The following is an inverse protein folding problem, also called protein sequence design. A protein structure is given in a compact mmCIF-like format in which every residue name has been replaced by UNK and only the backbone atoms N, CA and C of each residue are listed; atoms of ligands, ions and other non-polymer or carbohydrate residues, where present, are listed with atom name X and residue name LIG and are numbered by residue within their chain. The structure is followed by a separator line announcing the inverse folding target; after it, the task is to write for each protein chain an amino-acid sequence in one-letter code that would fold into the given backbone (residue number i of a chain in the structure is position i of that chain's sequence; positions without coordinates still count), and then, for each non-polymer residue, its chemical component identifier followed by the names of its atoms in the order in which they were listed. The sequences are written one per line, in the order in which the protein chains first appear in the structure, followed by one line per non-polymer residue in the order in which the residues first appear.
data_IF_919358314042
#
_entry.id   IF_919358314042
#
_cell.length_a   1.000
_cell.length_b   1.000
_cell.length_c   1.000
_cell.angle_alpha   90.00
_cell.angle_beta   90.00
_cell.angle_gamma   90.00
#
_symmetry.space_group_name_H-M   'P 1'
#
loop_
_entity.id
_entity.type
_entity.pdbx_description
1 polymer ?
#
# COMPACT_ATOMS: atom_id res chain seq x y z
N UNK A 1 17.28 11.40 29.77
CA UNK A 1 16.64 10.17 30.58
C UNK A 1 17.10 8.74 29.78
N UNK A 2 17.36 8.05 30.48
CA UNK A 2 17.51 7.19 29.54
C UNK A 2 16.57 5.91 30.00
N UNK A 3 15.98 5.37 28.38
CA UNK A 3 14.89 4.33 28.66
C UNK A 3 15.16 3.31 29.89
N UNK A 4 14.04 2.64 30.18
CA UNK A 4 13.87 1.71 31.05
C UNK A 4 13.88 0.79 30.03
N UNK A 5 15.26 -0.61 30.75
CA UNK A 5 15.70 -1.72 30.31
C UNK A 5 14.87 -2.36 29.41
N UNK A 6 13.44 -2.18 29.96
CA UNK A 6 12.03 -3.00 29.77
C UNK A 6 11.31 -2.25 28.43
N UNK A 7 10.97 -1.21 28.34
CA UNK A 7 10.50 -0.48 27.13
C UNK A 7 11.67 -0.34 26.15
N UNK A 8 12.67 -0.31 26.17
CA UNK A 8 13.88 -0.44 24.92
C UNK A 8 14.02 -1.79 24.81
N UNK A 9 13.50 -2.60 25.29
CA UNK A 9 13.08 -4.42 24.99
C UNK A 9 12.31 -4.35 24.03
N UNK A 10 11.26 -3.53 24.58
CA UNK A 10 9.83 -3.29 24.02
C UNK A 10 9.98 -2.87 22.14
N UNK A 11 10.47 -1.05 22.74
CA UNK A 11 11.09 -0.81 20.90
C UNK A 11 11.58 -1.84 20.16
N UNK A 12 12.52 -2.33 20.69
CA UNK A 12 13.94 -3.36 19.56
C UNK A 12 12.92 -4.85 19.37
N UNK A 13 11.71 -5.01 19.63
CA UNK A 13 10.92 -5.73 19.86
C UNK A 13 10.27 -5.70 18.36
N UNK A 14 9.36 -4.60 18.62
CA UNK A 14 8.46 -3.56 17.37
C UNK A 14 9.53 -3.66 16.57
N UNK A 15 10.37 -2.90 16.54
CA UNK A 15 11.59 -2.71 14.91
C UNK A 15 12.16 -3.92 14.60
N UNK A 16 12.37 -5.10 15.34
CA UNK A 16 12.38 -6.49 14.32
C UNK A 16 11.29 -6.92 14.19
N UNK A 17 9.84 -6.71 14.12
CA UNK A 17 8.90 -7.25 14.52
C UNK A 17 8.27 -6.64 12.71
N UNK A 18 8.89 -4.92 12.67
CA UNK A 18 8.58 -4.66 11.57
C UNK A 18 9.87 -4.92 10.68
N UNK A 19 10.98 -5.84 10.55
CA UNK A 19 11.68 -6.01 9.62
C UNK A 19 10.72 -7.62 9.06
N UNK A 20 10.91 -8.66 9.83
CA UNK A 20 9.44 -9.76 9.44
C UNK A 20 8.62 -9.89 9.02
N UNK A 21 7.91 -8.49 8.77
CA UNK A 21 6.69 -8.19 8.36
C UNK A 21 7.15 -7.96 6.67
N UNK A 22 8.31 -7.32 6.31
CA UNK A 22 8.12 -6.31 5.31
C UNK A 22 9.08 -7.65 4.74
N UNK A 23 9.60 -9.23 5.04
CA UNK A 23 10.31 -9.98 5.02
C UNK A 23 9.31 -11.39 4.77
N UNK A 24 7.64 -10.85 5.13
CA UNK A 24 6.90 -11.84 4.54
C UNK A 24 6.55 -12.97 5.95
N UNK A 25 7.88 -12.53 6.88
CA UNK A 25 7.82 -13.44 8.13
C UNK A 25 6.59 -13.42 8.99
N UNK A 26 5.97 -13.30 8.66
CA UNK A 26 4.91 -12.87 9.41
C UNK A 26 4.15 -13.36 10.60
N UNK A 27 4.45 -14.50 10.98
CA UNK A 27 4.11 -15.46 12.83
C UNK A 27 5.14 -14.81 13.49
N UNK A 28 6.77 -14.65 12.76
CA UNK A 28 7.92 -14.34 13.60
C UNK A 28 7.44 -12.56 13.83
N UNK A 29 6.44 -12.01 12.92
CA UNK A 29 6.58 -10.30 13.42
C UNK A 29 5.74 -10.31 14.45
N UNK A 30 4.50 -11.11 14.16
CA UNK A 30 3.43 -11.65 15.18
C UNK A 30 3.87 -11.99 16.58
N UNK A 31 4.79 -13.16 16.51
CA UNK A 31 5.39 -13.46 17.81
C UNK A 31 6.15 -12.56 18.92
N UNK A 32 7.30 -11.59 18.11
CA UNK A 32 7.49 -10.06 18.61
C UNK A 32 6.96 -9.27 19.01
N UNK A 33 5.40 -8.71 18.23
CA UNK A 33 4.49 -7.77 18.59
C UNK A 33 4.06 -8.21 19.58
N UNK A 34 3.44 -9.84 19.97
CA UNK A 34 2.71 -10.30 21.04
C UNK A 34 3.90 -10.23 22.67
N UNK A 35 5.19 -9.89 22.23
CA UNK A 35 6.48 -9.93 23.99
C UNK A 35 6.43 -8.37 23.41
N UNK A 36 5.94 -7.13 22.90
CA UNK A 36 6.55 -6.22 23.17
C UNK A 36 5.04 -5.43 23.87
N UNK A 37 3.70 -6.52 23.52
CA UNK A 37 2.67 -5.54 23.72
C UNK A 37 2.21 -6.35 25.12
N UNK A 38 2.82 -6.81 25.51
CA UNK A 38 2.89 -7.91 27.13
C UNK A 38 3.38 -6.71 27.86
N UNK A 39 5.39 -6.33 27.49
CA UNK A 39 5.87 -5.22 28.44
C UNK A 39 5.19 -4.02 28.23
N UNK A 40 4.68 -3.16 27.13
CA UNK A 40 3.84 -2.11 27.12
C UNK A 40 3.08 -2.01 27.86
N UNK A 41 1.64 -3.00 27.86
CA UNK A 41 0.67 -3.57 29.15
C UNK A 41 1.29 -3.55 30.78
N UNK A 42 2.04 -4.13 30.58
CA UNK A 42 2.70 -4.11 32.56
C UNK A 42 2.92 -3.28 32.32
N UNK A 43 3.59 -2.18 32.09
CA UNK A 43 4.17 -0.86 31.93
C UNK A 43 2.60 0.07 31.43
N UNK A 44 1.80 -0.09 31.91
CA UNK A 44 0.65 1.04 31.43
C UNK A 44 1.09 1.91 30.44
N UNK A 45 1.77 1.76 29.20
CA UNK A 45 2.45 2.41 28.17
C UNK A 45 1.05 2.31 26.51
N UNK A 46 0.15 3.50 27.36
CA UNK A 46 -0.90 3.32 26.16
C UNK A 46 -0.54 3.71 24.93
N UNK A 47 0.24 5.24 24.40
CA UNK A 47 1.17 5.49 23.00
C UNK A 47 1.66 4.16 22.54
N UNK A 48 2.47 3.39 23.50
CA UNK A 48 3.47 2.32 23.25
C UNK A 48 2.26 1.40 22.26
N UNK A 49 1.63 1.01 23.07
CA UNK A 49 0.17 0.10 23.15
C UNK A 49 -0.15 0.63 21.53
N UNK A 50 -1.02 1.35 21.64
CA UNK A 50 -1.73 1.74 20.31
C UNK A 50 -0.19 1.68 18.69
N UNK A 51 1.23 1.78 18.44
CA UNK A 51 1.91 1.23 18.08
C UNK A 51 2.10 0.26 17.59
N UNK A 52 2.15 -0.94 18.75
CA UNK A 52 1.96 -2.39 18.64
C UNK A 52 0.81 -2.19 18.12
N UNK A 53 -0.38 -2.35 18.27
CA UNK A 53 -1.73 -2.44 17.74
C UNK A 53 -1.98 -2.00 16.52
N UNK A 54 -1.02 -1.23 16.21
CA UNK A 54 -1.40 -0.79 14.94
C UNK A 54 -0.37 -1.82 13.60
N UNK A 55 0.46 -1.90 14.40
CA UNK A 55 1.64 -3.06 13.77
C UNK A 55 0.95 -4.23 13.69
N UNK A 56 -0.04 -4.65 14.53
CA UNK A 56 -0.41 -6.31 14.73
C UNK A 56 -1.36 -5.97 13.52
N UNK A 57 -2.38 -5.14 13.71
CA UNK A 57 -3.50 -5.01 12.39
C UNK A 57 -2.54 -4.95 11.15
N UNK A 58 -1.64 -4.52 10.62
CA UNK A 58 -1.10 -4.54 8.85
C UNK A 58 -0.58 -5.54 9.15
N UNK A 59 0.08 -6.59 9.99
CA UNK A 59 0.85 -7.71 9.77
C UNK A 59 -0.54 -8.66 9.64
N UNK A 60 -2.00 -8.90 10.57
CA UNK A 60 -2.94 -9.68 10.37
C UNK A 60 -3.49 -9.37 9.37
N UNK A 61 -4.06 -8.41 8.64
CA UNK A 61 -4.67 -7.81 7.57
C UNK A 61 -3.47 -8.43 6.11
N UNK A 62 -2.41 -8.29 6.30
CA UNK A 62 -1.71 -8.75 4.99
C UNK A 62 -1.47 -10.30 5.56
N UNK A 63 -1.14 -11.48 5.91
CA UNK A 63 -1.18 -12.75 6.26
C UNK A 63 -2.67 -12.94 6.08
N UNK A 64 -3.89 -12.40 6.49
CA UNK A 64 -4.76 -12.52 5.81
C UNK A 64 -5.20 -13.13 4.42
N UNK A 65 -4.69 -11.40 3.51
CA UNK A 65 -4.67 -11.51 2.10
C UNK A 65 -4.14 -12.64 1.77
N UNK A 66 -3.30 -13.47 2.17
CA UNK A 66 -1.95 -14.46 1.81
C UNK A 66 -2.53 -15.91 2.54
N UNK A 67 -3.91 -15.89 2.70
CA UNK A 67 -4.21 -17.13 3.33
C UNK A 67 -3.82 -17.41 4.73
N UNK A 68 -3.18 -16.59 5.54
CA UNK A 68 -2.60 -16.78 6.69
C UNK A 68 -3.04 -16.62 8.19
N UNK A 69 -4.45 -17.37 8.74
CA UNK A 69 -4.30 -16.47 10.04
C UNK A 69 -3.55 -16.23 10.91
N UNK A 70 -3.65 -15.38 11.49
CA UNK A 70 -2.64 -14.87 12.43
C UNK A 70 -3.80 -14.01 13.83
N UNK A 71 -4.67 -14.53 13.86
CA UNK A 71 -5.74 -13.74 14.57
C UNK A 71 -6.81 -12.50 13.87
N UNK A 72 -7.81 -12.55 14.96
CA UNK A 72 -8.86 -11.38 14.06
C UNK A 72 -8.08 -10.42 14.28
N UNK A 73 -8.62 -9.25 12.65
CA UNK A 73 -8.07 -8.51 12.06
C UNK A 73 -9.16 -7.07 12.85
N UNK A 74 -10.48 -7.69 13.16
CA UNK A 74 -11.28 -6.47 13.73
C UNK A 74 -11.36 -6.63 15.69
N UNK A 75 -10.70 -7.04 15.79
CA UNK A 75 -9.94 -7.06 17.30
C UNK A 75 -8.97 -6.23 17.11
N UNK A 76 -8.22 -6.15 16.49
CA UNK A 76 -6.94 -5.25 16.39
C UNK A 76 -6.84 -4.06 15.99
N UNK A 77 -7.98 -3.46 15.21
CA UNK A 77 -8.35 -2.56 14.79
C UNK A 77 -8.95 -1.89 15.52
N UNK A 78 -9.97 -2.38 16.42
CA UNK A 78 -10.56 -1.97 17.63
C UNK A 78 -9.63 -1.47 18.62
N UNK A 79 -8.97 -2.20 18.93
CA UNK A 79 -8.04 -2.16 20.12
C UNK A 79 -7.33 -0.38 19.79
N UNK A 80 -7.09 -0.19 18.54
CA UNK A 80 -6.09 1.05 17.40
C UNK A 80 -6.76 1.68 17.54
N UNK A 81 -8.17 1.77 17.47
CA UNK A 81 -9.82 2.81 17.73
C UNK A 81 -9.78 3.32 19.07
N UNK A 82 -9.73 2.18 20.27
CA UNK A 82 -10.04 2.46 21.40
C UNK A 82 -8.98 3.53 21.80
N UNK A 83 -7.71 2.64 21.79
CA UNK A 83 -6.21 3.75 22.39
C UNK A 83 -6.36 5.03 21.50
N UNK A 84 -6.38 4.91 20.28
CA UNK A 84 -6.31 6.37 19.07
C UNK A 84 -7.51 7.60 19.64
N UNK A 85 -8.58 7.20 19.96
CA UNK A 85 -9.59 7.50 20.47
C UNK A 85 -9.08 8.23 21.80
N UNK A 86 -8.61 7.49 23.10
CA UNK A 86 -8.17 7.90 24.14
C UNK A 86 -6.95 9.08 24.22
N UNK A 87 -6.35 8.56 23.02
CA UNK A 87 -5.26 9.76 22.64
C UNK A 87 -5.13 10.77 22.25
N UNK A 88 -6.00 10.84 21.45
CA UNK A 88 -6.53 11.79 19.90
C UNK A 88 -5.35 11.62 19.20
N UNK A 89 -4.92 10.78 19.00
CA UNK A 89 -3.81 10.18 17.75
C UNK A 89 -4.28 10.18 16.88
N UNK A 90 -4.32 11.08 15.83
CA UNK A 90 -4.59 10.96 14.50
C UNK A 90 -4.45 10.38 13.65
N UNK A 91 -3.19 9.51 13.54
CA UNK A 91 -2.77 8.92 12.42
C UNK A 91 -2.99 7.36 13.32
N UNK A 92 -3.22 7.38 14.37
CA UNK A 92 -4.08 5.48 14.53
C UNK A 92 -5.25 5.62 14.49
N UNK A 93 -5.87 7.17 14.40
CA UNK A 93 -7.44 7.09 13.43
C UNK A 93 -7.24 6.97 12.20
N UNK A 94 -6.44 7.40 11.42
CA UNK A 94 -6.80 7.51 10.01
C UNK A 94 -6.06 6.02 9.44
N UNK A 95 -5.36 5.10 10.56
CA UNK A 95 -4.96 3.69 10.14
C UNK A 95 -6.59 2.94 10.28
N UNK A 96 -7.04 3.17 11.48
CA UNK A 96 -8.75 2.77 11.76
C UNK A 96 -9.46 2.80 10.11
N UNK A 97 -9.39 3.98 9.53
CA UNK A 97 -10.29 4.82 8.52
C UNK A 97 -9.87 3.35 7.72
N UNK A 98 -8.33 3.48 6.90
CA UNK A 98 -7.55 2.67 5.87
C UNK A 98 -8.24 1.38 6.22
N UNK A 99 -8.12 0.83 7.17
CA UNK A 99 -8.62 -0.72 7.51
C UNK A 99 -10.43 -0.78 7.00
N UNK A 100 -11.30 0.34 7.49
CA UNK A 100 -12.65 0.27 7.23
C UNK A 100 -12.39 0.04 5.56
N UNK A 101 -12.56 1.24 5.07
CA UNK A 101 -12.41 1.32 3.38
C UNK A 101 -11.94 0.36 2.72
N UNK A 102 -10.79 -0.76 2.80
CA UNK A 102 -10.25 -1.99 2.59
C UNK A 102 -11.40 -2.62 2.92
N UNK A 103 -11.53 -2.80 3.93
CA UNK A 103 -12.89 -4.09 4.34
C UNK A 103 -13.61 -3.53 3.51
N UNK A 104 -14.24 -2.47 3.50
CA UNK A 104 -15.66 -2.43 2.74
C UNK A 104 -15.31 -2.64 0.57
N UNK A 105 -14.23 -2.36 0.54
CA UNK A 105 -13.73 -2.54 -0.71
C UNK A 105 -13.37 -3.80 -0.80
N UNK A 106 -12.82 -4.69 -0.34
CA UNK A 106 -12.66 -6.23 -0.33
C UNK A 106 -14.17 -6.83 0.30
N UNK A 107 -14.75 -6.74 0.84
CA UNK A 107 -16.14 -7.31 0.96
C UNK A 107 -17.24 -7.04 -0.07
N UNK A 108 -17.00 -5.91 -0.73
CA UNK A 108 -18.18 -5.92 -1.97
C UNK A 108 -17.62 -6.90 -2.63
N UNK A 109 -18.90 -7.50 -3.17
CA UNK A 109 -19.12 -7.83 -4.63
C UNK A 109 -19.26 -7.16 -5.77
N UNK A 110 -19.62 -6.17 -5.80
CA UNK A 110 -20.01 -5.13 -7.01
C UNK A 110 -19.44 -3.88 -6.27
N UNK A 111 -17.79 -3.24 -6.53
CA UNK A 111 -17.05 -2.78 -6.22
C UNK A 111 -17.60 -1.00 -6.40
N UNK A 112 -18.25 -0.89 -7.86
CA UNK A 112 -19.27 -0.14 -8.40
C UNK A 112 -20.51 0.85 -7.62
N UNK A 113 -20.59 0.14 -6.33
CA UNK A 113 -21.56 0.46 -5.61
C UNK A 113 -20.97 1.34 -4.48
N UNK A 114 -20.09 0.94 -4.20
CA UNK A 114 -19.10 1.79 -3.22
C UNK A 114 -19.32 3.68 -3.34
N UNK A 115 -19.43 4.65 -2.09
CA UNK A 115 -18.99 5.45 -2.29
C UNK A 115 -17.57 5.89 -3.07
N UNK A 116 -17.90 7.16 -3.93
CA UNK A 116 -17.08 7.34 -5.35
C UNK A 116 -15.68 7.92 -4.63
N UNK A 117 -15.96 8.44 -3.81
CA UNK A 117 -15.11 9.83 -2.50
C UNK A 117 -14.87 8.70 -1.27
N UNK A 118 -15.33 7.37 -0.84
CA UNK A 118 -14.92 7.30 0.15
C UNK A 118 -13.32 7.11 0.48
N UNK A 119 -12.30 6.94 -0.29
CA UNK A 119 -11.04 7.19 -0.38
C UNK A 119 -10.51 8.45 0.09
N UNK A 120 -11.18 9.41 -0.69
CA UNK A 120 -10.67 10.82 -0.32
C UNK A 120 -11.17 11.63 1.31
N UNK A 121 -12.15 11.27 1.83
CA UNK A 121 -12.12 11.26 3.02
C UNK A 121 -10.62 10.51 4.17
N UNK A 122 -10.12 9.38 3.67
CA UNK A 122 -9.42 8.63 4.39
C UNK A 122 -8.02 9.42 4.31
N UNK A 123 -7.87 10.15 2.48
CA UNK A 123 -6.52 10.06 2.16
C UNK A 123 -6.56 11.98 2.84
N UNK A 124 -7.51 12.61 2.99
CA UNK A 124 -8.01 13.73 4.00
C UNK A 124 -7.30 13.68 4.79
N UNK A 125 -7.24 13.27 5.95
CA UNK A 125 -7.02 12.70 7.25
C UNK A 125 -5.71 12.18 7.31
N UNK A 126 -4.79 11.56 6.00
CA UNK A 126 -3.43 11.26 6.16
C UNK A 126 -2.85 12.64 5.74
N UNK A 127 -2.93 13.71 5.01
CA UNK A 127 -2.77 14.92 4.62
C UNK A 127 -2.53 15.80 5.88
N UNK A 128 -3.63 15.80 6.41
CA UNK A 128 -3.25 16.75 8.12
C UNK A 128 -2.94 16.22 9.21
N UNK A 129 -2.15 14.95 9.05
CA UNK A 129 -1.21 14.13 9.67
C UNK A 129 0.54 14.15 9.39
N UNK A 130 0.00 14.29 7.45
CA UNK A 130 1.84 14.83 6.77
C UNK A 130 2.20 12.90 6.68
N UNK A 131 1.22 12.33 6.93
CA UNK A 131 1.58 11.00 6.15
C UNK A 131 1.88 10.51 4.88
N UNK A 132 3.16 11.22 3.99
CA UNK A 132 3.20 10.79 2.82
C UNK A 132 2.86 9.74 2.22
N UNK A 133 3.33 8.66 3.21
CA UNK A 133 3.58 6.96 2.66
C UNK A 133 1.81 6.63 2.77
N UNK A 134 1.36 6.85 3.85
CA UNK A 134 -0.03 6.72 4.05
C UNK A 134 -1.24 7.08 3.05
N UNK A 135 -0.51 8.42 2.69
CA UNK A 135 -1.63 8.59 1.43
C UNK A 135 -1.09 7.98 0.43
N UNK A 136 0.27 7.88 -0.26
CA UNK A 136 0.61 7.15 -1.41
C UNK A 136 -0.40 5.72 -1.64
N UNK A 137 -0.69 5.01 -0.02
CA UNK A 137 -1.00 3.61 -0.55
C UNK A 137 -2.68 4.18 -0.64
N UNK A 138 -2.86 4.61 0.17
CA UNK A 138 -4.46 5.41 -0.35
C UNK A 138 -4.75 5.64 -2.04
N UNK A 139 -4.06 6.45 -1.99
CA UNK A 139 -4.31 6.42 -3.87
C UNK A 139 -3.98 5.80 -4.53
N UNK A 140 -3.06 4.19 -4.31
CA UNK A 140 -2.83 2.96 -5.30
C UNK A 140 -4.36 2.48 -5.07
N UNK A 141 -5.24 2.06 -3.77
CA UNK A 141 -5.67 1.79 -3.73
C UNK A 141 -7.15 2.10 -4.47
N UNK A 142 -7.24 3.68 -4.24
CA UNK A 142 -7.88 4.46 -4.67
C UNK A 142 -8.22 4.08 -6.50
N UNK A 143 -6.80 4.46 -7.24
CA UNK A 143 -6.60 3.61 -8.93
C UNK A 143 -7.20 2.41 -9.32
N UNK A 144 -6.75 1.28 -7.87
CA UNK A 144 -7.20 0.07 -8.15
C UNK A 144 -8.53 0.02 -8.31
N UNK A 145 -9.16 0.45 -7.45
CA UNK A 145 -10.97 0.43 -7.27
C UNK A 145 -11.51 1.29 -8.89
N UNK A 146 -10.90 2.18 -9.09
CA UNK A 146 -11.27 3.09 -10.11
C UNK A 146 -10.93 2.36 -11.63
N UNK A 147 -10.19 1.22 -11.76
CA UNK A 147 -9.33 0.74 -12.98
C UNK A 147 -10.31 -0.92 -12.62
N UNK A 148 -11.02 -0.92 -11.53
CA UNK A 148 -12.04 -2.48 -11.43
C UNK A 148 -13.46 -1.86 -11.40
N UNK A 149 -13.95 -0.57 -11.71
CA UNK A 149 -14.94 -0.27 -12.72
C UNK A 149 -14.81 0.55 -13.79
N UNK A 150 -13.90 0.28 -14.06
CA UNK A 150 -13.08 0.37 -15.79
C UNK A 150 -13.26 1.85 -15.92
N UNK A 151 -13.42 3.16 -14.49
CA UNK A 151 -13.17 4.71 -14.86
C UNK A 151 -11.09 5.03 -15.24
N UNK A 152 -11.00 4.56 -16.52
CA UNK A 152 -9.53 4.73 -16.81
C UNK A 152 -8.98 5.89 -16.42
N UNK A 153 -9.42 6.99 -16.73
CA UNK A 153 -9.31 8.28 -16.66
C UNK A 153 -9.04 8.59 -15.40
N UNK A 154 -10.24 8.42 -14.49
CA UNK A 154 -10.29 8.75 -13.23
C UNK A 154 -9.05 7.75 -12.60
N UNK A 155 -8.80 6.77 -12.73
CA UNK A 155 -7.61 5.76 -12.39
C UNK A 155 -6.05 6.13 -12.35
N UNK A 156 -5.79 6.71 -13.73
CA UNK A 156 -4.93 7.25 -14.59
C UNK A 156 -4.39 8.51 -13.57
N UNK A 157 -5.46 8.81 -13.18
CA UNK A 157 -5.08 10.34 -12.47
C UNK A 157 -5.11 10.00 -10.95
N UNK A 158 -5.58 9.51 -10.43
CA UNK A 158 -5.24 9.00 -9.20
C UNK A 158 -3.79 7.98 -9.02
N UNK A 159 -3.36 7.14 -9.99
CA UNK A 159 -1.91 6.95 -9.88
C UNK A 159 -1.01 7.33 -10.69
N UNK A 160 -1.22 8.77 -11.04
CA UNK A 160 -0.13 9.87 -11.01
C UNK A 160 0.24 10.61 -10.14
N UNK A 161 -0.92 10.66 -9.29
CA UNK A 161 -0.78 11.37 -7.26
C UNK A 161 0.17 10.52 -6.79
N UNK A 162 -0.39 9.38 -7.02
CA UNK A 162 0.32 8.05 -6.10
C UNK A 162 1.71 8.12 -6.93
N UNK A 163 2.57 8.26 -8.12
CA UNK A 163 3.68 8.53 -8.61
C UNK A 163 4.28 9.54 -7.73
N UNK A 164 3.73 10.54 -7.50
CA UNK A 164 3.85 12.05 -7.22
C UNK A 164 4.68 12.01 -5.76
N UNK A 165 3.59 11.11 -4.88
CA UNK A 165 3.68 11.67 -3.48
C UNK A 165 4.90 10.36 -2.86
N UNK A 166 4.75 9.02 -3.58
CA UNK A 166 5.94 8.12 -3.72
C UNK A 166 7.35 9.01 -3.97
N UNK A 167 7.42 9.44 -4.98
CA UNK A 167 8.42 10.63 -5.54
C UNK A 167 8.93 10.88 -4.67
N UNK A 168 8.09 12.27 -3.72
CA UNK A 168 8.21 13.02 -2.86
C UNK A 168 8.45 12.19 -1.37
N UNK A 169 7.92 11.12 -0.56
CA UNK A 169 8.61 10.48 0.22
C UNK A 169 9.71 9.30 0.10
N UNK A 170 10.15 9.43 -1.16
CA UNK A 170 11.44 8.47 -1.16
C UNK A 170 10.99 7.17 -1.36
N UNK A 171 9.52 6.37 -1.43
CA UNK A 171 9.38 5.49 -1.63
C UNK A 171 8.90 4.55 -3.24
N UNK A 172 10.34 3.85 -3.34
CA UNK A 172 10.27 3.48 -4.39
C UNK A 172 9.79 2.42 -4.16
N UNK A 173 9.19 0.98 -3.31
CA UNK A 173 8.15 0.30 -3.65
C UNK A 173 7.17 0.56 -3.92
N UNK A 174 6.15 1.69 -2.70
CA UNK A 174 5.03 2.03 -3.67
C UNK A 174 4.76 2.83 -4.49
N UNK A 175 6.00 3.35 -5.09
CA UNK A 175 6.16 3.85 -6.69
C UNK A 175 6.57 2.85 -7.51
N UNK A 176 6.46 1.28 -7.22
CA UNK A 176 6.86 0.51 -8.46
C UNK A 176 5.08 -0.14 -8.38
N UNK A 177 4.70 0.13 -7.29
CA UNK A 177 2.98 -0.28 -7.67
C UNK A 177 2.29 1.04 -8.35
N UNK A 178 2.84 2.06 -7.90
CA UNK A 178 1.76 3.14 -9.17
C UNK A 178 2.04 3.27 -10.15
N UNK A 179 3.72 3.13 -10.44
CA UNK A 179 3.76 2.48 -11.97
C UNK A 179 2.92 1.27 -12.68
N UNK A 180 2.80 0.15 -11.76
CA UNK A 180 1.89 -0.88 -12.63
C UNK A 180 0.14 -0.40 -12.70
N UNK A 181 -0.25 0.40 -12.29
CA UNK A 181 -1.84 0.72 -12.03
C UNK A 181 -1.49 1.72 -13.14
N UNK A 182 -0.70 2.56 -13.48
CA UNK A 182 -0.56 3.80 -14.53
C UNK A 182 -0.67 2.79 -15.76
N UNK A 183 0.53 1.70 -15.58
CA UNK A 183 0.40 0.89 -17.11
C UNK A 183 -0.50 0.63 -17.67
N UNK A 184 -1.46 -0.14 -16.73
CA UNK A 184 -2.47 -1.08 -16.76
C UNK A 184 -3.39 0.57 -17.20
N UNK A 185 -3.54 1.46 -16.70
CA UNK A 185 -4.52 3.01 -17.63
C UNK A 185 -3.95 3.08 -18.58
N UNK A 186 -2.83 2.91 -18.97
CA UNK A 186 -2.26 4.01 -19.89
C UNK A 186 -2.48 2.88 -21.36
N UNK A 187 -2.35 1.29 -21.55
CA UNK A 187 -2.87 0.23 -22.07
C UNK A 187 -4.14 0.45 -22.05
N UNK A 188 -5.19 0.76 -21.76
CA UNK A 188 -6.70 0.68 -21.83
C UNK A 188 -7.28 2.24 -22.19
N UNK A 189 -6.33 3.25 -22.16
CA UNK A 189 -7.12 4.71 -22.63
C UNK A 189 -5.52 4.72 -24.22
N UNK A 190 -5.37 3.43 -24.86
CA UNK A 190 -4.57 3.37 -25.64
C UNK A 190 -3.25 3.77 -26.14
N UNK A 191 -2.66 3.68 -25.08
CA UNK A 191 -0.59 3.55 -25.32
C UNK A 191 -0.84 2.45 -24.70
N UNK A 192 -0.37 0.94 -26.01
CA UNK A 192 -0.22 0.11 -25.17
C UNK A 192 1.23 -0.19 -24.94
N UNK A 193 2.16 0.53 -25.71
CA UNK A 193 3.45 0.41 -25.52
C UNK A 193 4.25 0.96 -24.73
N UNK A 194 3.33 2.60 -24.52
CA UNK A 194 3.76 2.81 -22.81
C UNK A 194 3.41 2.22 -22.07
N UNK A 195 2.22 1.47 -22.00
CA UNK A 195 1.88 0.50 -20.98
C UNK A 195 3.31 -0.47 -20.60
N UNK A 196 3.37 -1.03 -21.45
CA UNK A 196 4.48 -2.43 -21.96
C UNK A 196 5.30 -1.58 -20.85
N UNK A 197 6.10 -0.70 -21.33
CA UNK A 197 7.58 -0.28 -20.73
C UNK A 197 7.06 -0.04 -19.20
N UNK A 198 6.15 0.83 -18.79
CA UNK A 198 6.04 1.34 -17.21
C UNK A 198 5.47 -0.41 -16.45
N UNK A 199 5.30 -0.84 -16.95
CA UNK A 199 5.45 -2.71 -16.72
C UNK A 199 6.55 -3.17 -16.53
N UNK A 200 7.39 -2.79 -17.41
CA UNK A 200 8.97 -3.25 -17.01
C UNK A 200 9.47 -2.58 -16.37
N UNK A 201 9.36 -1.42 -15.88
CA UNK A 201 9.94 -0.45 -14.95
C UNK A 201 9.26 -0.85 -13.66
N UNK A 202 8.35 -0.86 -13.61
CA UNK A 202 7.52 -1.17 -11.96
C UNK A 202 8.12 -2.29 -11.73
N UNK A 203 8.29 -3.97 -12.75
CA UNK A 203 8.83 -5.03 -12.42
C UNK A 203 10.21 -5.08 -11.87
N UNK A 204 10.95 -3.92 -12.48
CA UNK A 204 12.37 -3.93 -12.10
C UNK A 204 12.03 -3.05 -10.54
N UNK A 205 11.49 -2.54 -10.74
CA UNK A 205 11.79 -1.41 -9.23
C UNK A 205 11.13 -2.75 -8.17
N UNK A 206 10.38 -3.73 -8.42
CA UNK A 206 9.83 -4.55 -7.43
C UNK A 206 11.09 -5.56 -7.22
N UNK A 207 11.96 -5.84 -7.96
CA UNK A 207 12.80 -7.10 -7.89
C UNK A 207 13.73 -6.43 -7.12
N UNK A 208 14.67 -5.04 -7.20
CA UNK A 208 15.40 -4.29 -6.72
C UNK A 208 15.41 -4.31 -5.04
N UNK A 209 13.99 -3.89 -4.86
CA UNK A 209 13.27 -3.98 -2.95
C UNK A 209 13.32 -5.27 -2.59
N UNK A 210 13.06 -6.29 -3.06
CA UNK A 210 13.02 -7.48 -2.39
C UNK A 210 11.95 -8.06 -1.47
N UNK A 211 11.12 -6.62 -1.65
CA UNK A 211 9.87 -6.48 -0.75
C UNK A 211 8.33 -7.38 -0.94
N UNK A 212 8.22 -7.99 -0.38
CA UNK A 212 6.78 -8.60 -1.14
C UNK A 212 5.72 -7.59 -0.72
N UNK A 213 4.64 -7.32 -0.87
CA UNK A 213 3.47 -6.24 -0.63
C UNK A 213 2.59 -7.70 -0.62
N UNK A 214 1.39 -7.44 0.02
CA UNK A 214 0.40 -8.12 -0.02
C UNK A 214 -0.50 -7.87 -1.55
N UNK A 215 -1.13 -8.84 -2.31
CA UNK A 215 -2.05 -8.75 -3.22
C UNK A 215 -2.33 -7.67 -3.10
N UNK A 216 -3.04 -6.61 -4.34
CA UNK A 216 -3.68 -5.77 -4.57
C UNK A 216 -5.01 -6.00 -3.92
N UNK A 217 -5.81 -4.99 -3.65
CA UNK A 217 -7.44 -5.33 -2.56
C UNK A 217 -7.82 -5.66 -3.67
N UNK A 218 -7.82 -5.54 -4.77
CA UNK A 218 -9.29 -6.05 -5.59
C UNK A 218 -8.14 -6.44 -6.59
N UNK A 219 -8.67 -7.96 -7.36
CA UNK A 219 -7.78 -8.68 -8.54
C UNK A 219 -8.05 -7.54 -9.66
N UNK A 220 -6.99 -7.43 -9.97
CA UNK A 220 -6.29 -6.26 -10.89
C UNK A 220 -5.43 -6.86 -12.12
N UNK A 221 -5.83 -7.40 -13.53
CA UNK A 221 -5.10 -8.26 -14.49
C UNK A 221 -4.29 -7.65 -14.76
N UNK A 222 -2.84 -8.11 -14.93
CA UNK A 222 -1.64 -7.67 -15.17
C UNK A 222 -1.37 -6.72 -16.76
N UNK A 223 -1.07 -5.41 -16.77
CA UNK A 223 -0.78 -4.70 -17.56
C UNK A 223 0.50 -5.32 -18.83
N UNK A 224 0.98 -6.09 -18.72
CA UNK A 224 1.09 -6.90 -19.94
C UNK A 224 0.70 -7.50 -20.42
N UNK A 225 -0.46 -8.76 -19.59
CA UNK A 225 -1.33 -9.70 -20.41
C UNK A 225 -2.30 -8.39 -20.89
N UNK A 226 -2.64 -7.26 -20.78
CA UNK A 226 -3.50 -6.46 -20.96
C UNK A 226 -2.90 -5.67 -22.33
N UNK A 227 -1.33 -5.57 -22.22
CA UNK A 227 -0.71 -4.73 -23.73
C UNK A 227 -0.83 -5.92 -24.41
N UNK A 228 -0.27 -7.07 -24.21
CA UNK A 228 -0.32 -8.65 -25.27
C UNK A 228 -1.35 -8.82 -26.11
N UNK A 229 -2.71 -8.43 -25.08
CA UNK A 229 -3.96 -8.39 -26.55
C UNK A 229 -4.05 -7.79 -27.18
N UNK A 230 -3.51 -6.14 -27.11
CA UNK A 230 -3.69 -5.57 -28.43
C UNK A 230 -2.51 -5.19 -29.40
N UNK A 231 -1.22 -5.57 -28.59
CA UNK A 231 0.14 -5.78 -29.57
C UNK A 231 0.98 -6.42 -29.77
N UNK A 232 0.44 -7.67 -28.94
CA UNK A 232 1.22 -8.92 -29.55
C UNK A 232 2.97 -9.11 -28.69
N UNK A 233 3.71 -10.06 -29.62
CA UNK A 233 5.02 -10.01 -29.29
C UNK A 233 5.61 -8.57 -29.06
N UNK A 234 4.66 -7.57 -29.17
CA UNK A 234 5.85 -6.09 -28.74
C UNK A 234 5.86 -6.05 -27.90
N UNK A 235 4.54 -6.39 -27.00
CA UNK A 235 4.58 -6.05 -25.69
C UNK A 235 5.74 -6.39 -24.93
N UNK A 236 6.40 -7.92 -25.38
CA UNK A 236 7.22 -8.61 -24.57
C UNK A 236 8.60 -7.49 -25.08
N UNK A 237 8.39 -6.97 -26.17
CA UNK A 237 9.66 -6.08 -26.40
C UNK A 237 9.63 -4.69 -25.12
N UNK A 238 8.57 -4.16 -25.64
CA UNK A 238 8.40 -2.99 -24.87
C UNK A 238 8.73 -3.40 -23.27
N UNK A 239 8.15 -4.32 -22.86
CA UNK A 239 8.53 -4.42 -21.45
C UNK A 239 9.78 -5.27 -20.82
N UNK A 240 10.66 -5.83 -21.56
CA UNK A 240 12.07 -5.91 -21.71
C UNK A 240 12.59 -4.16 -21.46
N UNK A 241 12.28 -3.68 -22.39
CA UNK A 241 12.98 -2.29 -22.62
C UNK A 241 12.76 -1.60 -21.42
N UNK A 242 11.32 -1.82 -20.97
CA UNK A 242 10.93 -0.92 -19.48
C UNK A 242 11.76 -1.47 -18.30
N UNK A 243 12.34 -2.55 -18.37
CA UNK A 243 12.99 -3.04 -17.27
C UNK A 243 14.48 -2.62 -17.03
N UNK A 244 14.99 -2.14 -18.17
CA UNK A 244 16.70 -0.91 -18.11
C UNK A 244 16.03 0.15 -17.79
N UNK A 245 15.28 0.75 -17.41
CA UNK A 245 15.12 2.23 -17.38
C UNK A 245 14.98 2.23 -15.69
N UNK A 246 16.30 3.66 -15.81
CA UNK A 246 16.10 4.11 -15.05
C UNK A 246 15.00 4.63 -13.85
N UNK A 247 14.94 5.00 -12.31
CA UNK A 247 14.24 5.99 -11.78
C UNK A 247 13.86 7.11 -11.81
N UNK A 248 14.66 7.77 -12.33
CA UNK A 248 14.05 9.43 -13.16
C UNK A 248 13.36 9.26 -14.75
N UNK A 249 13.62 8.03 -15.13
CA UNK A 249 13.24 7.78 -16.57
C UNK A 249 11.92 7.52 -16.23
N UNK A 250 11.72 6.60 -15.53
CA UNK A 250 10.48 6.07 -14.97
C UNK A 250 9.05 6.96 -14.76
N UNK A 251 9.90 7.92 -13.74
CA UNK A 251 8.68 9.11 -13.73
C UNK A 251 8.77 10.26 -14.69
N UNK A 252 9.47 10.44 -15.80
CA UNK A 252 9.03 10.88 -16.82
C UNK A 252 8.65 10.49 -17.74
N UNK A 253 8.62 9.33 -17.83
CA UNK A 253 7.55 7.96 -18.22
C UNK A 253 5.92 8.58 -17.71
N UNK A 254 6.32 8.73 -16.33
CA UNK A 254 4.86 8.49 -15.83
C UNK A 254 4.08 9.88 -15.99
N UNK A 255 5.02 10.74 -16.25
CA UNK A 255 4.41 12.48 -16.56
C UNK A 255 3.90 12.59 -17.56
N UNK A 256 4.95 11.96 -18.62
CA UNK A 256 4.04 11.88 -20.18
C UNK A 256 2.85 11.08 -20.61
N UNK A 257 2.42 9.91 -19.85
CA UNK A 257 1.26 8.72 -19.84
C UNK A 257 0.07 9.91 -19.14
N UNK A 258 0.60 10.91 -18.50
CA UNK A 258 -0.54 11.92 -17.92
C UNK A 258 -0.72 12.89 -18.81
N UNK A 259 -0.10 13.29 -19.54
CA UNK A 259 -0.51 14.34 -20.45
C UNK A 259 -0.92 14.50 -21.85
N UNK A 260 -0.96 13.05 -22.09
CA UNK A 260 -2.16 12.24 -23.55
C UNK A 260 -4.05 12.55 -23.07
N UNK A 261 -4.26 13.46 -23.78
CA UNK A 261 -5.58 14.02 -23.77
C UNK A 261 -6.31 13.94 -25.21
#
# INVERSE_FOLDING_TARGET
AGADPTLARSRALIARAAMYYWKASWQEAANDYAAALAIAEAEDDRPLMTEIWSGISSTRATAQSMGQDLGDLSESVQRVHELGTELNDPSALALVEFFHAAAAIMGNPDPSTLAPDLLDAVIGFHEQSGSLMNIAHNRLMKSELEITIGDFQRARQSALEAVQTTEEAGDIFAMSWALQRLAITTVELGDPHLGARLAGASWAFRQRTGATFPPPFVPIEDPEVRARAVIGEEADRAFEEGKEIGLFEAIALARSAGSGA
#
